data_IF_198043606732
#
_entry.id   IF_198043606732
#
_cell.length_a   1.000
_cell.length_b   1.000
_cell.length_c   1.000
_cell.angle_alpha   90.00
_cell.angle_beta   90.00
_cell.angle_gamma   90.00
#
_symmetry.space_group_name_H-M   'P 1'
#
loop_
_entity.id
_entity.type
_entity.pdbx_description
1 polymer ?
#
# COMPACT_ATOMS: atom_id res chain seq x y z
N UNK A 1 2.72 -21.22 28.79
CA UNK A 1 2.28 -20.49 27.76
C UNK A 1 2.19 -19.95 26.18
N UNK A 2 3.91 -20.14 26.06
CA UNK A 2 4.74 -20.20 25.06
C UNK A 2 4.58 -21.26 24.28
N UNK A 3 4.40 -22.67 24.78
CA UNK A 3 3.96 -23.44 23.60
C UNK A 3 2.98 -23.83 23.10
N UNK A 4 1.73 -23.06 24.03
CA UNK A 4 0.51 -23.12 22.91
C UNK A 4 0.61 -22.35 22.35
N UNK A 5 0.64 -21.20 21.94
CA UNK A 5 1.21 -20.18 20.89
C UNK A 5 1.59 -20.39 19.62
N UNK A 6 2.61 -21.65 19.89
CA UNK A 6 3.20 -21.67 18.91
C UNK A 6 2.88 -23.28 18.47
N UNK A 7 1.83 -23.97 18.87
CA UNK A 7 0.89 -24.52 18.14
C UNK A 7 0.05 -23.73 17.37
N UNK A 8 -0.72 -22.78 18.17
CA UNK A 8 -1.56 -22.34 17.61
C UNK A 8 -1.04 -21.89 16.10
N UNK A 9 0.14 -21.47 16.22
CA UNK A 9 0.68 -20.98 14.84
C UNK A 9 1.20 -21.59 13.97
N UNK A 10 1.33 -23.28 14.29
CA UNK A 10 1.47 -23.90 13.49
C UNK A 10 0.72 -24.54 12.83
N UNK A 11 -0.79 -24.65 13.79
CA UNK A 11 -2.11 -25.19 13.11
C UNK A 11 -3.07 -24.01 12.11
N UNK A 12 -2.45 -22.68 12.40
CA UNK A 12 -2.90 -21.66 11.49
C UNK A 12 -2.48 -21.71 10.25
N UNK A 13 -1.21 -22.44 9.92
CA UNK A 13 0.11 -22.64 8.72
C UNK A 13 -0.78 -23.72 8.17
N UNK A 14 -1.08 -24.93 8.49
CA UNK A 14 -1.99 -26.08 7.96
C UNK A 14 -3.06 -25.28 7.09
N UNK A 15 -4.10 -24.35 7.37
CA UNK A 15 -4.92 -23.98 6.73
C UNK A 15 -4.80 -23.22 5.71
N UNK A 16 -3.55 -22.32 5.45
CA UNK A 16 -3.01 -22.04 4.23
C UNK A 16 -3.06 -22.53 2.97
N UNK A 17 -2.65 -23.84 2.84
CA UNK A 17 -2.08 -24.30 2.12
C UNK A 17 -2.83 -24.36 0.85
N UNK A 18 -4.40 -24.12 0.59
CA UNK A 18 -5.23 -24.50 -0.50
C UNK A 18 -5.37 -23.24 -1.24
N UNK A 19 -4.99 -21.98 -0.92
CA UNK A 19 -5.06 -20.77 -1.61
C UNK A 19 -3.17 -19.98 -1.41
N UNK A 20 -3.39 -20.00 -3.08
CA UNK A 20 -1.49 -19.54 -3.27
C UNK A 20 -1.73 -17.40 -2.82
N UNK A 21 -0.65 -17.30 -2.60
CA UNK A 21 0.02 -16.07 -2.08
C UNK A 21 0.25 -15.84 -3.19
N UNK A 22 -0.20 -14.35 -3.30
CA UNK A 22 0.50 -13.76 -5.05
C UNK A 22 1.43 -12.88 -4.24
N UNK A 23 2.91 -12.92 -5.46
CA UNK A 23 3.82 -11.94 -5.23
C UNK A 23 3.84 -11.25 -6.38
N UNK A 24 3.47 -10.23 -6.30
CA UNK A 24 3.64 -9.10 -7.54
C UNK A 24 4.75 -7.86 -6.79
N UNK A 25 5.19 -7.49 -7.82
CA UNK A 25 6.42 -6.29 -7.34
C UNK A 25 7.25 -5.86 -8.60
N UNK A 26 8.32 -4.92 -8.50
CA UNK A 26 9.24 -4.14 -9.82
C UNK A 26 10.53 -4.40 -8.87
N UNK A 27 11.28 -3.78 -9.73
CA UNK A 27 12.49 -2.85 -9.30
C UNK A 27 12.86 -2.06 -10.45
N UNK A 28 13.45 -0.93 -9.75
CA UNK A 28 13.26 0.53 -10.43
C UNK A 28 14.40 1.33 -10.35
N UNK A 29 15.45 1.83 -11.44
CA UNK A 29 16.44 2.44 -11.58
C UNK A 29 16.01 3.43 -12.47
N UNK A 30 16.18 4.77 -11.51
CA UNK A 30 16.18 6.09 -11.80
C UNK A 30 17.65 6.66 -12.42
N UNK A 31 18.08 7.44 -13.59
CA UNK A 31 19.29 8.12 -13.69
C UNK A 31 19.07 9.73 -14.59
N UNK A 32 19.09 10.21 -14.11
CA UNK A 32 19.39 11.54 -14.98
C UNK A 32 20.63 12.35 -14.53
N UNK A 33 20.53 13.00 -15.95
CA UNK A 33 21.73 13.98 -16.02
C UNK A 33 21.40 15.21 -17.09
N UNK A 34 22.55 16.06 -16.18
CA UNK A 34 21.76 17.68 -16.57
C UNK A 34 22.89 17.58 -18.10
N UNK A 35 22.65 17.82 -19.03
CA UNK A 35 23.02 17.89 -20.49
C UNK A 35 23.40 19.73 -20.70
N UNK A 36 24.34 19.97 -20.85
CA UNK A 36 24.25 21.53 -21.44
C UNK A 36 25.70 22.36 -20.43
N UNK A 37 25.91 21.80 -19.46
CA UNK A 37 26.54 22.64 -17.79
C UNK A 37 28.52 22.31 -18.28
N UNK A 38 28.74 21.52 -19.19
CA UNK A 38 30.34 21.35 -19.11
C UNK A 38 30.39 19.97 -17.89
N UNK A 39 29.98 20.34 -16.32
CA UNK A 39 29.88 19.02 -15.39
C UNK A 39 29.44 17.54 -16.22
N UNK A 40 29.50 16.93 -15.90
CA UNK A 40 28.54 15.36 -16.72
C UNK A 40 28.12 15.00 -15.56
N UNK A 41 26.97 15.97 -14.40
CA UNK A 41 26.75 15.65 -12.84
C UNK A 41 25.52 14.49 -12.91
N UNK A 42 25.77 13.53 -12.70
CA UNK A 42 24.35 13.36 -12.52
C UNK A 42 23.63 13.64 -11.37
N UNK A 43 22.07 14.08 -11.57
CA UNK A 43 21.38 15.15 -10.59
C UNK A 43 20.45 13.58 -9.75
N UNK A 44 19.73 12.96 -10.62
CA UNK A 44 19.03 11.46 -10.09
C UNK A 44 19.79 9.95 -10.31
N UNK A 45 20.11 9.39 -8.99
CA UNK A 45 20.32 8.32 -8.99
C UNK A 45 19.88 7.57 -7.75
N UNK A 46 19.10 6.39 -8.36
CA UNK A 46 17.79 5.76 -7.01
C UNK A 46 17.33 4.76 -8.07
N UNK A 47 17.16 3.89 -6.83
CA UNK A 47 16.83 2.49 -6.76
C UNK A 47 15.99 2.05 -6.07
N UNK A 48 14.99 1.64 -6.52
CA UNK A 48 13.29 1.24 -6.06
C UNK A 48 13.52 -0.19 -5.94
N UNK A 49 13.12 -0.63 -4.91
CA UNK A 49 12.60 -2.20 -4.58
C UNK A 49 10.90 -2.48 -4.56
N UNK A 50 10.45 -2.52 -5.12
CA UNK A 50 8.96 -2.30 -4.71
C UNK A 50 8.13 -4.61 -4.55
N UNK A 51 7.39 -4.69 -3.15
CA UNK A 51 7.33 -5.89 -2.78
C UNK A 51 5.35 -5.67 -2.72
N UNK A 52 4.82 -6.52 -3.38
CA UNK A 52 3.48 -6.46 -2.93
C UNK A 52 3.32 -8.21 -2.59
N UNK A 53 2.13 -8.26 -1.62
CA UNK A 53 1.95 -9.83 -1.47
C UNK A 53 0.52 -9.84 -0.69
N UNK A 54 0.04 -10.45 -1.44
CA UNK A 54 -1.29 -10.66 -1.33
C UNK A 54 -2.02 -12.11 -0.92
N UNK A 55 -2.56 -12.31 -0.42
CA UNK A 55 -3.94 -13.66 -0.01
C UNK A 55 -5.44 -12.95 0.44
N UNK A 56 -5.54 -13.49 -1.03
CA UNK A 56 -7.29 -14.06 -0.84
C UNK A 56 -7.75 -15.39 -0.21
N UNK A 57 -8.69 -15.28 0.79
CA UNK A 57 -9.39 -16.43 1.13
C UNK A 57 -10.87 -16.27 0.78
N UNK A 58 -11.64 -16.91 0.98
CA UNK A 58 -13.23 -17.24 0.74
C UNK A 58 -14.13 -15.92 1.68
N UNK A 59 -13.39 -15.41 2.68
CA UNK A 59 -14.02 -14.22 3.56
C UNK A 59 -13.12 -13.41 3.66
N UNK A 60 -11.91 -13.44 3.15
CA UNK A 60 -11.41 -12.53 4.41
C UNK A 60 -9.92 -12.30 2.97
N UNK A 61 -8.93 -10.94 2.57
CA UNK A 61 -8.08 -10.89 1.80
C UNK A 61 -6.76 -10.06 2.80
N UNK A 62 -5.62 -10.43 2.69
CA UNK A 62 -4.45 -10.03 3.24
C UNK A 62 -3.93 -8.78 2.05
N UNK A 63 -2.94 -7.89 2.28
CA UNK A 63 -2.40 -7.18 1.93
C UNK A 63 -1.09 -6.10 2.81
N UNK A 64 0.33 -6.24 1.90
CA UNK A 64 1.39 -5.95 2.34
C UNK A 64 2.11 -5.41 1.67
N UNK A 65 2.66 -4.20 1.47
CA UNK A 65 3.60 -3.78 0.16
C UNK A 65 4.57 -2.77 0.96
N UNK A 66 5.73 -3.39 1.44
CA UNK A 66 6.79 -2.77 1.18
C UNK A 66 7.63 -2.20 0.28
N UNK A 67 8.27 -0.99 0.48
CA UNK A 67 8.75 -0.27 -0.43
C UNK A 67 10.37 0.04 -0.21
N UNK A 68 11.25 0.15 -0.90
CA UNK A 68 12.38 0.50 -0.61
C UNK A 68 13.05 1.02 -1.47
N UNK A 69 13.80 2.51 -0.99
CA UNK A 69 14.65 3.49 -2.01
C UNK A 69 15.78 3.50 -1.04
N UNK A 70 16.59 3.56 -2.59
CA UNK A 70 18.42 3.67 -2.00
C UNK A 70 18.57 5.01 -3.28
N UNK A 71 19.54 5.83 -2.68
CA UNK A 71 19.68 7.25 -3.31
C UNK A 71 21.44 7.03 -3.44
N UNK A 72 22.08 8.37 -4.07
CA UNK A 72 23.27 8.21 -4.46
C UNK A 72 24.13 8.46 -2.98
N UNK A 73 23.28 9.13 -2.00
CA UNK A 73 23.83 9.83 -0.77
C UNK A 73 23.99 8.37 -0.05
N UNK A 74 24.22 7.31 -0.36
CA UNK A 74 23.66 5.83 1.05
C UNK A 74 22.41 6.12 1.61
N UNK A 75 21.68 6.93 1.42
CA UNK A 75 20.47 7.03 2.71
C UNK A 75 19.62 5.29 1.54
N UNK A 76 19.03 4.81 2.60
CA UNK A 76 18.60 3.79 2.37
C UNK A 76 17.20 3.99 3.02
N UNK A 77 16.16 4.43 2.56
CA UNK A 77 14.85 4.09 3.09
C UNK A 77 13.74 3.81 3.03
N UNK A 78 13.24 3.21 4.11
CA UNK A 78 11.80 1.65 3.84
C UNK A 78 10.74 2.30 4.32
N UNK A 79 9.42 2.15 3.44
CA UNK A 79 8.24 2.16 3.96
C UNK A 79 7.83 1.33 3.48
N UNK A 80 6.35 1.26 4.84
CA UNK A 80 5.49 0.12 4.71
C UNK A 80 4.04 0.73 3.70
N UNK A 81 4.15 0.72 2.84
CA UNK A 81 2.81 1.58 1.85
C UNK A 81 1.66 1.16 2.56
N UNK A 82 1.01 -0.08 2.61
CA UNK A 82 0.21 -0.70 2.74
C UNK A 82 -0.01 -2.43 2.98
N UNK A 83 -0.64 -2.52 4.60
CA UNK A 83 -0.24 -3.45 5.53
C UNK A 83 -2.20 -3.63 5.71
N UNK A 84 -2.60 -4.05 5.11
CA UNK A 84 -4.41 -4.74 5.78
C UNK A 84 -5.11 -5.73 5.89
N UNK A 85 -5.88 -5.90 6.57
CA UNK A 85 -6.97 -7.02 5.95
C UNK A 85 -8.34 -6.58 6.18
N UNK A 86 -9.08 -7.43 4.76
CA UNK A 86 -10.12 -7.22 4.86
C UNK A 86 -10.99 -8.20 5.52
N UNK A 87 -12.31 -8.22 5.60
CA UNK A 87 -12.86 -9.16 5.89
C UNK A 87 -14.61 -8.69 5.41
N UNK A 88 -14.80 -9.71 4.39
CA UNK A 88 -16.12 -9.59 3.63
C UNK A 88 -17.05 -10.74 4.14
N UNK A 89 -18.46 -9.85 4.74
CA UNK A 89 -19.73 -10.37 5.22
C UNK A 89 -20.91 -10.29 3.62
N UNK A 90 -21.51 -11.17 4.03
CA UNK A 90 -23.07 -11.50 3.06
C UNK A 90 -23.43 -9.92 2.51
N UNK A 91 -23.59 -8.79 3.53
CA UNK A 91 -24.22 -7.56 3.87
C UNK A 91 -23.33 -6.02 3.76
N UNK A 92 -22.09 -6.46 4.47
CA UNK A 92 -21.04 -5.69 4.67
C UNK A 92 -19.29 -6.12 4.69
N UNK A 93 -18.83 -5.31 3.78
CA UNK A 93 -16.98 -5.16 4.17
C UNK A 93 -16.35 -4.34 5.22
N UNK A 94 -15.59 -4.52 6.10
CA UNK A 94 -14.39 -4.30 6.61
C UNK A 94 -12.95 -4.25 6.10
N UNK A 95 -12.18 -3.01 6.37
CA UNK A 95 -11.20 -2.86 5.79
C UNK A 95 -10.41 -2.40 7.16
N UNK A 96 -9.23 -3.17 7.92
CA UNK A 96 -8.36 -2.65 8.59
C UNK A 96 -6.94 -2.46 8.72
N UNK A 97 -6.59 -1.57 8.66
CA UNK A 97 -4.69 -1.42 8.87
C UNK A 97 -3.84 -0.30 8.02
N UNK A 98 -3.34 -0.25 7.76
CA UNK A 98 -2.50 0.93 6.63
C UNK A 98 -3.18 0.52 5.06
N UNK A 99 -3.93 1.18 4.45
CA UNK A 99 -4.17 1.63 3.44
C UNK A 99 -4.28 2.64 3.04
N UNK A 100 -4.27 2.45 1.26
CA UNK A 100 -4.32 3.76 0.40
C UNK A 100 -6.05 3.84 0.36
N UNK A 101 -6.78 4.94 0.50
CA UNK A 101 -8.20 4.62 0.52
C UNK A 101 -8.56 6.04 -0.94
N UNK A 102 -8.79 5.41 -1.71
CA UNK A 102 -9.27 6.35 -3.05
C UNK A 102 -11.07 6.66 -2.94
N UNK A 103 -11.30 7.99 -2.56
CA UNK A 103 -12.63 8.46 -2.63
C UNK A 103 -13.04 8.92 -4.17
N UNK A 104 -14.10 8.46 -4.61
CA UNK A 104 -14.42 9.11 -6.31
C UNK A 104 -14.37 8.36 -6.65
N UNK A 105 -14.97 8.66 -7.75
CA UNK A 105 -15.33 7.98 -9.40
C UNK A 105 -14.03 7.93 -10.85
N UNK A 106 -13.51 9.13 -10.06
CA UNK A 106 -11.96 9.35 -11.02
C UNK A 106 -10.77 8.62 -10.86
N UNK A 107 -10.52 8.04 -12.11
CA UNK A 107 -9.63 7.00 -11.92
C UNK A 107 -8.29 8.09 -12.70
N UNK A 108 -7.05 7.39 -12.37
CA UNK A 108 -6.29 8.25 -12.38
C UNK A 108 -5.78 9.96 -12.69
N UNK A 109 -6.84 10.72 -12.04
CA UNK A 109 -7.04 12.15 -10.96
C UNK A 109 -7.42 12.28 -10.06
N UNK A 110 -6.86 12.69 -8.78
CA UNK A 110 -7.10 13.12 -7.67
C UNK A 110 -8.01 14.35 -7.35
N UNK A 111 -9.00 14.35 -8.12
CA UNK A 111 -10.13 15.23 -8.27
C UNK A 111 -10.51 15.67 -6.86
N UNK A 112 -10.71 14.32 -6.05
CA UNK A 112 -11.99 14.23 -5.34
C UNK A 112 -11.74 13.48 -3.99
N UNK A 113 -10.17 12.94 -4.10
CA UNK A 113 -9.81 11.79 -3.38
C UNK A 113 -8.60 12.56 -2.36
N UNK A 114 -9.40 13.03 -0.46
CA UNK A 114 -8.96 13.69 0.19
C UNK A 114 -8.66 13.31 1.17
N UNK A 115 -9.32 11.12 1.34
CA UNK A 115 -8.93 10.34 2.71
C UNK A 115 -7.35 10.29 2.19
N UNK A 116 -6.65 9.97 1.35
CA UNK A 116 -5.37 9.60 1.39
C UNK A 116 -4.50 10.82 1.25
N UNK A 117 -3.66 11.50 2.28
CA UNK A 117 -2.82 12.73 1.42
C UNK A 117 -1.52 11.80 0.41
N UNK A 118 -1.21 12.87 -0.31
CA UNK A 118 -0.72 12.46 -1.49
C UNK A 118 1.11 13.14 -0.99
N UNK A 119 2.19 12.80 -1.03
CA UNK A 119 3.62 12.48 -1.25
C UNK A 119 3.60 12.94 -2.71
N UNK A 120 4.27 14.43 -3.11
CA UNK A 120 4.39 14.94 -4.08
C UNK A 120 5.94 15.42 -3.98
N UNK A 121 6.69 15.81 -3.38
CA UNK A 121 7.95 15.72 -3.20
C UNK A 121 8.84 15.42 -4.27
N UNK A 122 8.93 14.20 -5.09
CA UNK A 122 9.44 13.60 -6.12
C UNK A 122 8.70 14.10 -7.62
N UNK A 123 7.15 15.07 -7.72
CA UNK A 123 6.35 14.99 -8.78
C UNK A 123 6.70 14.30 -9.61
N UNK A 124 7.33 14.13 -10.43
CA UNK A 124 6.81 13.51 -12.00
C UNK A 124 7.89 11.87 -12.00
N UNK A 125 8.52 11.48 -10.79
CA UNK A 125 9.02 10.46 -10.74
C UNK A 125 8.27 8.85 -10.68
N UNK A 126 7.55 9.35 -9.24
CA UNK A 126 7.01 8.24 -8.91
C UNK A 126 5.69 7.60 -9.75
N UNK A 127 5.15 6.66 -9.54
CA UNK A 127 3.66 6.33 -10.49
C UNK A 127 2.82 6.87 -9.51
N UNK A 128 1.71 7.02 -10.09
CA UNK A 128 0.13 7.78 -9.23
C UNK A 128 -0.12 6.90 -8.39
N UNK A 129 -0.05 5.61 -8.21
CA UNK A 129 0.00 5.01 -7.14
C UNK A 129 1.11 4.98 -5.67
N UNK A 130 2.05 4.82 -5.93
CA UNK A 130 3.28 5.58 -5.20
C UNK A 130 3.08 7.13 -5.02
N UNK A 131 2.15 7.76 -5.03
CA UNK A 131 2.00 9.50 -4.78
C UNK A 131 1.42 9.14 -3.67
N UNK A 132 0.37 8.36 -3.48
CA UNK A 132 -0.45 8.45 -2.54
C UNK A 132 0.07 7.63 -1.38
N UNK A 133 -0.37 8.14 -0.32
CA UNK A 133 0.13 7.53 1.23
C UNK A 133 -0.66 7.09 2.11
N UNK A 134 -0.21 5.83 2.42
CA UNK A 134 -1.25 4.68 3.08
C UNK A 134 -1.89 5.46 4.53
N UNK A 135 -3.08 5.12 4.91
CA UNK A 135 -3.37 5.93 5.71
C UNK A 135 -3.78 4.52 6.88
N UNK A 136 -3.71 4.87 7.87
CA UNK A 136 -4.22 3.55 9.15
C UNK A 136 -5.65 3.92 9.82
N UNK A 137 -6.62 2.80 9.34
CA UNK A 137 -7.36 3.19 10.08
C UNK A 137 -8.34 1.93 9.85
N UNK A 138 -9.72 2.27 9.73
CA UNK A 138 -10.52 1.30 9.61
C UNK A 138 -11.86 1.57 8.54
N UNK A 139 -11.93 0.56 7.50
CA UNK A 139 -13.45 1.54 6.58
C UNK A 139 -14.29 0.21 6.39
N UNK A 140 -15.50 0.86 6.81
CA UNK A 140 -16.92 -0.17 6.68
C UNK A 140 -17.38 0.41 5.29
N UNK A 141 -17.82 -0.73 4.25
CA UNK A 141 -18.75 -0.29 3.45
C UNK A 141 -19.96 -1.29 3.84
N UNK A 142 -21.49 -0.89 3.71
CA UNK A 142 -22.62 -1.61 4.00
C UNK A 142 -23.69 -1.41 2.67
N UNK A 143 -23.83 -2.64 2.15
CA UNK A 143 -24.61 -3.18 0.92
C UNK A 143 -26.08 -2.64 0.76
N UNK A 144 -26.81 -1.82 0.85
CA UNK A 144 -28.38 -1.50 0.61
C UNK A 144 -29.13 -1.92 -0.55
N UNK A 145 -28.55 -3.26 -1.11
CA UNK A 145 -29.16 -3.52 -2.59
C UNK A 145 -28.51 -2.19 -3.78
N UNK A 146 -29.19 -1.68 -4.12
CA UNK A 146 -28.56 -0.43 -5.40
C UNK A 146 -28.19 1.15 -4.55
N UNK A 147 -27.78 1.12 -3.50
CA UNK A 147 -27.15 1.80 -2.68
C UNK A 147 -25.79 1.28 -2.01
N UNK A 148 -24.63 2.01 -1.20
CA UNK A 148 -23.65 1.44 -0.32
C UNK A 148 -23.33 2.60 0.21
N UNK A 149 -23.37 2.11 1.77
CA UNK A 149 -22.88 3.36 2.75
C UNK A 149 -21.34 3.10 2.63
N UNK A 150 -20.24 4.05 2.57
CA UNK A 150 -19.19 4.07 3.46
C UNK A 150 -19.17 4.68 4.09
N UNK A 151 -18.21 4.20 5.43
CA UNK A 151 -18.13 5.11 6.83
C UNK A 151 -16.27 4.69 6.74
N UNK A 152 -15.54 5.91 7.19
CA UNK A 152 -14.02 5.51 7.19
C UNK A 152 -13.80 6.85 8.54
N UNK A 153 -12.71 5.62 9.12
CA UNK A 153 -12.61 6.06 10.84
C UNK A 153 -11.07 6.14 10.64
N UNK A 154 -10.43 7.49 10.68
CA UNK A 154 -8.84 7.65 10.72
C UNK A 154 -8.36 7.99 12.61
N UNK A 155 -8.32 6.72 12.93
CA UNK A 155 -7.62 7.11 14.27
C UNK A 155 -6.59 8.67 14.70
N UNK A 156 -5.50 8.52 13.62
CA UNK A 156 -4.09 9.28 13.54
C UNK A 156 -4.26 10.16 12.06
N UNK A 157 -3.79 11.33 12.74
CA UNK A 157 -3.67 12.45 11.21
C UNK A 157 -2.45 11.74 10.32
N UNK A 158 -2.70 11.86 9.55
CA UNK A 158 -1.77 11.38 8.14
C UNK A 158 -1.00 13.24 8.08
N UNK A 159 -0.46 13.58 7.93
CA UNK A 159 -0.24 15.34 7.16
C UNK A 159 0.70 14.76 5.90
N UNK A 160 0.21 15.81 5.46
CA UNK A 160 0.38 16.09 3.41
C UNK A 160 2.01 16.20 3.60
#
# INVERSE_FOLDING_TARGET
>A
MKNKIIAILLCLTQITFAQNVDFTGYVRNYSGMLAGNGSNDFVILQNTFNLNIEKNMSGSSFKVNPIIYHNDSDSISFNLREAYLDLYFDSFDIRVGKQQIVWGKADGVFITDILSPKDLYEFLLPEFDEIRIGVTGAKLNYYMGGNTLELVWLPVFTPT
#
